data_IF_715729605831
#
_entry.id   IF_715729605831
#
_cell.length_a   1.000
_cell.length_b   1.000
_cell.length_c   1.000
_cell.angle_alpha   90.00
_cell.angle_beta   90.00
_cell.angle_gamma   90.00
#
_symmetry.space_group_name_H-M   'P 1'
#
loop_
_entity.id
_entity.type
_entity.pdbx_description
1 polymer ?
#
# COMPACT_ATOMS: atom_id res chain seq x y z
N UNK A 1 -8.93 -9.88 -2.15
CA UNK A 1 -8.82 -10.14 -3.86
C UNK A 1 -8.80 -11.47 -4.24
N UNK A 2 -8.31 -12.57 -3.89
CA UNK A 2 -8.24 -13.90 -3.60
C UNK A 2 -9.92 -14.25 -4.68
N UNK A 3 -9.35 -14.87 -6.13
CA UNK A 3 -10.62 -15.70 -6.40
C UNK A 3 -11.67 -14.27 -7.35
N UNK A 4 -10.95 -13.25 -6.94
CA UNK A 4 -11.90 -11.70 -8.24
C UNK A 4 -10.94 -11.25 -8.37
N UNK A 5 -10.63 -10.96 -9.73
CA UNK A 5 -10.02 -10.01 -10.97
C UNK A 5 -10.87 -9.00 -10.92
N UNK A 6 -11.27 -8.40 -10.97
CA UNK A 6 -12.45 -6.94 -10.61
C UNK A 6 -11.77 -6.16 -9.71
N UNK A 7 -11.42 -7.00 -8.30
CA UNK A 7 -10.94 -6.71 -7.29
C UNK A 7 -9.57 -6.38 -6.77
N UNK A 8 -8.73 -7.24 -7.88
CA UNK A 8 -7.83 -6.81 -7.87
C UNK A 8 -6.90 -5.63 -8.69
N UNK A 9 -8.01 -5.25 -9.67
CA UNK A 9 -8.30 -4.73 -10.92
C UNK A 9 -8.14 -3.00 -9.97
N UNK A 10 -9.19 -3.32 -9.24
CA UNK A 10 -9.70 -1.94 -8.41
C UNK A 10 -8.70 -1.73 -7.29
N UNK A 11 -8.07 -2.80 -6.14
CA UNK A 11 -7.48 -2.75 -5.30
C UNK A 11 -5.87 -2.56 -5.82
N UNK A 12 -5.11 -2.31 -6.94
CA UNK A 12 -3.91 -2.73 -7.32
C UNK A 12 -4.07 -1.00 -8.00
N UNK A 13 -2.54 -0.92 -8.85
CA UNK A 13 -2.67 -0.27 -9.63
C UNK A 13 -0.58 -0.65 -10.67
N UNK A 14 -1.48 -0.53 -11.76
CA UNK A 14 -0.29 -0.66 -13.17
C UNK A 14 1.04 0.63 -12.68
N UNK A 15 0.31 1.81 -12.31
CA UNK A 15 0.90 2.84 -12.34
C UNK A 15 1.82 3.19 -11.23
N UNK A 16 3.00 2.85 -10.93
CA UNK A 16 3.82 2.91 -9.61
C UNK A 16 5.36 3.40 -10.16
N UNK A 17 6.11 3.90 -9.34
CA UNK A 17 7.27 4.67 -9.49
C UNK A 17 8.09 4.52 -8.37
N UNK A 18 9.62 4.10 -8.86
CA UNK A 18 10.45 3.13 -7.80
C UNK A 18 10.13 1.90 -7.31
N UNK A 19 10.74 1.19 -7.34
CA UNK A 19 10.91 -0.26 -6.33
C UNK A 19 12.18 -0.51 -4.98
N UNK A 20 11.72 -1.07 -4.05
CA UNK A 20 12.18 -1.52 -2.62
C UNK A 20 12.24 -2.60 -2.54
N UNK A 21 13.37 -3.17 -2.72
CA UNK A 21 13.65 -5.06 -1.97
C UNK A 21 14.13 -4.65 -0.57
N UNK A 22 12.26 -5.13 -0.17
CA UNK A 22 12.76 -5.09 1.36
C UNK A 22 12.97 -6.51 1.92
N UNK A 23 14.37 -6.75 2.43
CA UNK A 23 14.61 -8.21 2.94
C UNK A 23 14.37 -8.19 4.62
N UNK A 24 14.72 -7.02 5.36
CA UNK A 24 14.04 -6.74 6.64
C UNK A 24 13.26 -5.60 7.36
N UNK A 25 11.90 -5.58 7.30
CA UNK A 25 11.50 -5.02 7.69
C UNK A 25 11.63 -4.02 8.96
N UNK A 26 11.47 -4.71 9.90
CA UNK A 26 11.25 -3.92 11.00
C UNK A 26 12.83 -3.18 11.62
N UNK A 27 14.13 -3.88 11.04
CA UNK A 27 15.65 -3.30 11.06
C UNK A 27 15.57 -2.31 10.42
N UNK A 28 14.77 -1.52 8.97
CA UNK A 28 15.26 -1.09 7.96
C UNK A 28 14.30 0.43 8.12
N UNK A 29 15.30 0.97 8.36
CA UNK A 29 15.00 2.65 8.30
C UNK A 29 13.84 3.26 7.30
N UNK A 30 14.38 2.72 5.70
CA UNK A 30 14.03 3.15 4.29
C UNK A 30 12.18 2.35 4.88
N UNK A 31 12.18 1.05 5.53
CA UNK A 31 10.97 0.53 6.13
C UNK A 31 10.23 0.79 6.95
N UNK A 32 10.74 1.94 7.64
CA UNK A 32 10.12 2.51 8.97
C UNK A 32 9.61 4.11 7.94
N UNK A 33 10.69 4.50 6.92
CA UNK A 33 9.74 5.90 6.35
C UNK A 33 8.73 5.52 5.17
N UNK A 34 8.70 4.26 5.31
CA UNK A 34 7.89 3.79 4.06
C UNK A 34 6.32 3.83 4.41
N UNK A 35 6.61 3.35 5.85
CA UNK A 35 5.40 2.81 6.47
C UNK A 35 4.94 0.77 6.14
N UNK A 36 6.25 0.53 5.91
CA UNK A 36 6.03 -1.24 5.54
C UNK A 36 6.95 -2.10 6.29
N UNK A 37 7.34 -1.76 7.39
CA UNK A 37 8.48 -1.91 8.58
C UNK A 37 7.57 -3.20 9.44
N UNK A 38 6.01 -2.60 9.26
CA UNK A 38 5.66 -3.85 9.76
C UNK A 38 4.76 -4.86 8.70
N UNK A 39 5.25 -5.43 7.33
CA UNK A 39 4.92 -5.91 6.60
C UNK A 39 5.57 -6.90 6.10
N UNK A 40 5.79 -7.93 5.33
CA UNK A 40 6.06 -8.75 4.64
C UNK A 40 7.60 -8.64 4.12
N UNK A 41 8.69 -9.21 4.09
CA UNK A 41 9.74 -9.24 3.19
C UNK A 41 9.02 -9.14 2.04
N UNK A 42 9.32 -8.64 0.70
CA UNK A 42 9.26 -8.43 -0.69
C UNK A 42 9.42 -7.20 -1.38
N UNK A 43 8.98 -7.00 -2.68
CA UNK A 43 9.04 -6.20 -3.39
C UNK A 43 8.11 -4.58 -3.11
N UNK A 44 8.33 -3.62 -3.31
CA UNK A 44 7.64 -2.61 -2.76
C UNK A 44 7.65 -1.16 -3.60
N UNK A 45 6.39 -0.68 -3.78
CA UNK A 45 6.86 0.86 -4.58
C UNK A 45 7.05 2.02 -3.94
N UNK A 46 8.12 2.43 -4.11
CA UNK A 46 8.17 3.94 -3.67
C UNK A 46 6.73 5.02 -3.58
N UNK A 47 5.91 5.05 -4.88
CA UNK A 47 4.88 5.54 -5.35
C UNK A 47 3.75 4.62 -5.51
N UNK A 48 2.51 4.65 -5.32
CA UNK A 48 1.17 4.41 -6.17
C UNK A 48 0.63 5.03 -6.69
N UNK A 49 0.33 5.32 -7.97
CA UNK A 49 -0.95 6.24 -8.16
C UNK A 49 -2.02 5.47 -8.53
N UNK A 50 -3.24 6.49 -7.83
CA UNK A 50 -4.87 5.82 -7.83
C UNK A 50 -4.76 6.04 -6.18
N UNK A 51 -6.26 5.43 -6.06
CA UNK A 51 -6.56 5.52 -5.02
C UNK A 51 -8.15 3.97 -4.92
N UNK A 52 -8.10 3.27 -3.78
CA UNK A 52 -8.92 2.54 -3.74
C UNK A 52 -10.18 2.58 -3.80
N UNK A 53 -11.35 2.14 -4.67
CA UNK A 53 -13.04 2.64 -3.86
C UNK A 53 -13.36 2.79 -2.70
N UNK A 54 -14.08 3.64 -2.83
CA UNK A 54 -14.25 4.30 -1.46
C UNK A 54 -15.88 3.19 -0.92
N UNK A 55 -15.93 1.97 -1.12
CA UNK A 55 -16.58 0.73 -0.88
C UNK A 55 -15.48 0.13 0.15
N UNK A 56 -14.14 -0.25 -0.50
CA UNK A 56 -13.29 -0.92 0.43
C UNK A 56 -13.08 0.22 1.17
N UNK A 57 -12.48 1.25 1.12
CA UNK A 57 -12.20 2.49 1.98
C UNK A 57 -13.10 2.10 3.41
N UNK A 58 -14.50 2.51 3.13
CA UNK A 58 -15.68 2.35 4.16
C UNK A 58 -15.32 1.33 4.70
N UNK A 59 -15.22 0.05 4.27
CA UNK A 59 -15.06 -1.71 5.07
C UNK A 59 -13.90 -1.73 5.90
N UNK A 60 -12.54 -0.81 5.13
CA UNK A 60 -11.47 -1.04 6.24
C UNK A 60 -11.74 -0.33 8.01
N UNK A 61 -12.45 0.92 7.37
CA UNK A 61 -12.75 2.14 8.02
C UNK A 61 -13.55 1.43 9.36
N UNK A 62 -14.88 0.70 8.86
CA UNK A 62 -15.21 0.04 9.65
C UNK A 62 -15.07 -1.60 10.60
N UNK A 63 -13.52 -1.69 10.04
CA UNK A 63 -12.73 -2.51 10.54
C UNK A 63 -11.52 -2.02 11.34
N UNK A 64 -11.37 -0.75 11.80
CA UNK A 64 -10.49 0.10 12.28
C UNK A 64 -9.44 0.26 11.77
N UNK A 65 -9.50 -0.07 10.11
CA UNK A 65 -8.30 0.00 9.28
C UNK A 65 -7.88 1.27 8.88
N UNK A 66 -7.21 2.38 9.29
CA UNK A 66 -7.00 3.21 8.47
C UNK A 66 -6.67 3.31 6.95
N UNK A 67 -7.34 3.82 5.82
CA UNK A 67 -6.10 3.49 4.67
C UNK A 67 -5.63 5.09 4.57
N UNK A 68 -4.87 5.00 3.92
CA UNK A 68 -3.73 5.96 3.79
C UNK A 68 -3.07 6.17 2.44
N UNK A 69 -3.24 7.12 1.95
CA UNK A 69 -3.04 6.73 0.23
C UNK A 69 -1.26 6.80 -0.14
N UNK A 70 -1.23 6.26 -1.59
CA UNK A 70 0.79 5.97 -1.56
C UNK A 70 1.27 6.55 -2.49
N UNK A 71 0.40 8.01 -2.83
CA UNK A 71 0.41 8.36 -4.11
C UNK A 71 1.72 9.95 -4.01
N UNK A 72 1.59 9.82 -2.15
CA UNK A 72 2.78 11.30 -1.96
C UNK A 72 1.80 12.34 -2.23
N UNK A 73 0.36 12.29 -2.11
CA UNK A 73 -0.10 13.69 -1.43
C UNK A 73 -0.21 13.53 0.11
N UNK A 74 -0.27 12.41 1.16
CA UNK A 74 -0.17 12.93 2.48
C UNK A 74 1.12 14.33 2.51
N UNK A 75 0.74 14.67 3.41
CA UNK A 75 1.72 15.54 4.54
C UNK A 75 2.27 14.88 5.39
N UNK A 76 3.82 15.36 5.67
CA UNK A 76 4.63 14.30 6.78
C UNK A 76 3.50 14.72 8.55
#
# INVERSE_FOLDING_TARGET
MRGSMDRVIECTSSKFEGFIAMMNPKESWVGRWQRIDKFTRGLYAIRVYGRIPEDVEDDLARRGIPYKPRDGSMAD
#
